data_IF_577167515799
#
_entry.id   IF_577167515799
#
_cell.length_a   1.000
_cell.length_b   1.000
_cell.length_c   1.000
_cell.angle_alpha   90.00
_cell.angle_beta   90.00
_cell.angle_gamma   90.00
#
_symmetry.space_group_name_H-M   'P 1'
#
loop_
_entity.id
_entity.type
_entity.pdbx_description
1 polymer ?
#
# COMPACT_ATOMS: atom_id res chain seq x y z
N UNK A 1 -7.55 -17.50 -29.35
CA UNK A 1 -6.81 -18.76 -29.97
C UNK A 1 -5.26 -18.41 -28.98
N UNK A 2 -5.00 -17.83 -28.01
CA UNK A 2 -3.81 -17.53 -27.37
C UNK A 2 -4.16 -18.07 -25.73
N UNK A 3 -5.32 -17.87 -25.47
CA UNK A 3 -5.39 -18.63 -23.96
C UNK A 3 -5.40 -19.86 -23.84
N UNK A 4 -5.54 -20.85 -24.67
CA UNK A 4 -5.38 -22.09 -25.27
C UNK A 4 -3.75 -22.25 -24.90
N UNK A 5 -3.01 -21.84 -25.60
CA UNK A 5 -1.66 -21.58 -25.65
C UNK A 5 -0.70 -20.98 -23.75
N UNK A 6 -1.65 -20.46 -23.19
CA UNK A 6 -1.04 -20.04 -22.23
C UNK A 6 -1.51 -21.47 -20.94
N UNK A 7 -2.22 -21.78 -21.21
CA UNK A 7 -2.83 -22.85 -20.88
C UNK A 7 -2.03 -24.12 -20.51
N UNK A 8 -1.36 -24.19 -22.10
CA UNK A 8 -0.58 -25.56 -22.22
C UNK A 8 0.82 -25.20 -21.40
N UNK A 9 0.88 -24.28 -21.11
CA UNK A 9 2.54 -23.62 -21.05
C UNK A 9 2.73 -23.48 -19.48
N UNK A 10 1.15 -24.22 -18.59
CA UNK A 10 1.27 -23.97 -17.09
C UNK A 10 1.53 -22.53 -16.85
N UNK A 11 1.39 -21.19 -17.28
CA UNK A 11 1.35 -20.15 -17.02
C UNK A 11 -0.12 -19.86 -16.07
N UNK A 12 -0.14 -19.41 -15.11
CA UNK A 12 -1.29 -18.82 -14.55
C UNK A 12 -1.81 -17.78 -15.16
N UNK A 13 -3.21 -17.94 -15.82
CA UNK A 13 -3.83 -17.52 -16.71
C UNK A 13 -4.90 -16.20 -15.30
N UNK A 14 -4.58 -15.18 -15.28
CA UNK A 14 -5.32 -14.29 -14.41
C UNK A 14 -6.90 -14.22 -14.77
N UNK A 15 -7.86 -14.91 -14.44
CA UNK A 15 -8.97 -15.21 -14.97
C UNK A 15 -10.12 -14.57 -14.52
N UNK A 16 -9.65 -13.57 -13.52
CA UNK A 16 -10.31 -12.58 -12.87
C UNK A 16 -9.65 -11.26 -13.18
N UNK A 17 -9.46 -10.75 -14.23
CA UNK A 17 -8.68 -9.58 -14.94
C UNK A 17 -10.06 -8.54 -14.80
N UNK A 18 -10.31 -7.80 -13.61
CA UNK A 18 -11.35 -6.68 -13.58
C UNK A 18 -12.53 -7.18 -12.90
N UNK A 19 -12.85 -8.43 -12.19
CA UNK A 19 -13.70 -8.54 -11.24
C UNK A 19 -13.67 -7.44 -10.14
N UNK A 20 -12.92 -6.35 -9.65
CA UNK A 20 -13.49 -5.55 -8.89
C UNK A 20 -13.92 -4.67 -9.57
N UNK A 21 -14.66 -4.02 -9.01
CA UNK A 21 -15.42 -2.47 -9.70
C UNK A 21 -14.69 -1.38 -9.63
N UNK A 22 -14.71 -0.44 -10.00
CA UNK A 22 -13.75 0.82 -9.28
C UNK A 22 -14.48 1.51 -7.80
N UNK A 23 -15.62 0.85 -7.64
CA UNK A 23 -16.48 1.20 -6.32
C UNK A 23 -15.56 0.61 -5.26
N UNK A 24 -15.97 -1.29 -5.81
CA UNK A 24 -15.21 -1.90 -4.60
C UNK A 24 -13.80 -1.47 -4.40
N UNK A 25 -13.45 -1.34 -5.07
CA UNK A 25 -11.30 -0.82 -5.07
C UNK A 25 -11.61 0.15 -4.30
N UNK A 26 -12.21 1.46 -4.34
CA UNK A 26 -12.38 2.66 -3.33
C UNK A 26 -12.46 2.23 -1.90
N UNK A 27 -13.80 1.50 -1.64
CA UNK A 27 -14.39 1.41 -0.44
C UNK A 27 -13.04 0.43 0.31
N UNK A 28 -12.29 -0.72 -0.79
CA UNK A 28 -11.45 -1.21 -0.09
C UNK A 28 -10.52 -0.41 0.25
N UNK A 29 -9.84 0.72 -0.63
CA UNK A 29 -8.61 1.32 -0.33
C UNK A 29 -8.94 2.27 0.66
N UNK A 30 -10.31 3.07 0.86
CA UNK A 30 -11.01 4.06 2.02
C UNK A 30 -10.80 3.30 3.62
N UNK A 31 -11.33 2.05 3.26
CA UNK A 31 -11.17 0.86 4.65
C UNK A 31 -10.02 0.76 4.84
N UNK A 32 -8.81 0.75 4.09
CA UNK A 32 -7.48 0.50 4.28
C UNK A 32 -6.67 1.22 4.92
N UNK A 33 -6.85 2.14 3.97
CA UNK A 33 -5.95 3.75 4.44
C UNK A 33 -6.49 4.13 5.92
N UNK A 34 -7.85 4.03 6.35
CA UNK A 34 -8.16 4.46 7.67
C UNK A 34 -7.59 3.09 8.77
N UNK A 35 -7.46 2.42 8.70
CA UNK A 35 -6.63 1.32 9.74
C UNK A 35 -4.86 1.85 9.17
N UNK A 36 -4.65 1.96 8.40
CA UNK A 36 -3.03 2.51 8.40
C UNK A 36 -2.59 3.98 8.94
N UNK A 37 -3.67 5.03 8.23
CA UNK A 37 -3.49 6.38 9.42
C UNK A 37 -3.30 6.51 10.26
N UNK A 38 -3.85 5.53 11.17
CA UNK A 38 -4.20 6.12 12.84
C UNK A 38 -2.46 5.63 13.37
N UNK A 39 -1.87 4.55 12.75
CA UNK A 39 -0.82 4.06 12.93
C UNK A 39 0.46 4.69 12.10
N UNK A 40 0.13 5.01 11.31
CA UNK A 40 1.06 6.09 10.54
C UNK A 40 1.26 7.35 12.01
N UNK A 41 -0.18 8.28 11.77
CA UNK A 41 0.39 9.56 13.07
C UNK A 41 0.48 9.24 13.86
N UNK A 42 0.84 8.00 15.04
CA UNK A 42 1.42 7.69 15.68
C UNK A 42 2.76 8.13 15.57
N UNK A 43 3.02 7.35 14.39
CA UNK A 43 4.83 6.92 14.48
C UNK A 43 5.70 8.14 13.41
N UNK A 44 4.66 9.04 13.07
CA UNK A 44 5.09 10.25 12.22
C UNK A 44 5.76 11.09 13.24
N UNK A 45 7.14 11.23 12.56
CA UNK A 45 7.92 12.07 12.92
C UNK A 45 8.47 13.25 11.99
N UNK A 46 8.20 14.09 12.01
CA UNK A 46 8.59 15.34 11.11
C UNK A 46 9.99 15.38 10.90
N UNK A 47 10.49 15.52 9.69
CA UNK A 47 12.01 15.86 9.32
C UNK A 47 12.29 17.60 10.53
N UNK A 48 11.78 18.35 10.51
CA UNK A 48 11.52 19.16 11.47
C UNK A 48 11.59 18.52 13.53
N UNK A 49 11.17 17.54 13.48
CA UNK A 49 11.04 17.04 15.29
C UNK A 49 12.66 16.19 14.47
N UNK A 50 13.23 15.30 13.69
CA UNK A 50 13.93 14.99 13.80
C UNK A 50 15.28 15.93 13.86
N UNK A 51 15.30 17.04 13.40
CA UNK A 51 16.28 18.16 13.76
C UNK A 51 15.93 18.74 15.14
N UNK A 52 14.82 19.08 15.34
CA UNK A 52 15.15 19.45 16.92
C UNK A 52 16.13 18.39 17.98
N UNK A 53 15.26 17.05 17.45
CA UNK A 53 16.01 15.65 18.25
C UNK A 53 18.08 15.43 18.50
N UNK A 54 18.60 15.82 16.90
CA UNK A 54 19.40 15.84 16.85
C UNK A 54 20.29 16.86 17.05
N UNK A 55 19.77 18.04 17.11
CA UNK A 55 20.20 19.28 17.79
C UNK A 55 20.61 19.04 19.70
N UNK A 56 19.55 18.60 20.10
CA UNK A 56 19.31 18.27 21.71
C UNK A 56 20.48 16.85 21.79
N UNK A 57 20.24 16.33 20.72
CA UNK A 57 21.62 15.38 21.38
C UNK A 57 22.79 15.76 20.95
N UNK A 58 23.16 16.27 20.37
CA UNK A 58 24.59 17.35 20.07
C UNK A 58 25.04 18.31 21.01
N UNK A 59 24.20 18.58 22.05
CA UNK A 59 24.45 19.26 23.50
C UNK A 59 25.12 18.57 24.49
N UNK A 60 25.11 17.20 24.38
CA UNK A 60 25.90 16.67 25.75
C UNK A 60 27.23 16.15 25.22
#
# INVERSE_FOLDING_TARGET
RLDAFLQFNEEDILQNKGTVTAAIAKAFAENEYDKYRTIQDRLYQSDFDRLVADTEKGEE
#
